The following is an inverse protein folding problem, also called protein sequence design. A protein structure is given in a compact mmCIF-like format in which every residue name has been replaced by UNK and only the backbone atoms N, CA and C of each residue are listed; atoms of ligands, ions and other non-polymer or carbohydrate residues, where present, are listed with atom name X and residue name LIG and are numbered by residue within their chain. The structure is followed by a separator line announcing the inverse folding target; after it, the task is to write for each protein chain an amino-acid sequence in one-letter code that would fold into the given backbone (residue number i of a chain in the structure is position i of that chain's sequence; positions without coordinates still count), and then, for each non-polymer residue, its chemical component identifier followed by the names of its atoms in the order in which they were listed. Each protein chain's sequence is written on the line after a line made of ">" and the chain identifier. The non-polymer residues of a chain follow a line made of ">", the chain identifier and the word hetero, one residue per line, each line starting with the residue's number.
data_IF_441003325229
#
_entry.id   IF_441003325229
#
_cell.length_a   1.000
_cell.length_b   1.000
_cell.length_c   1.000
_cell.angle_alpha   90.00
_cell.angle_beta   90.00
_cell.angle_gamma   90.00
#
_symmetry.space_group_name_H-M   'P 1'
#
loop_
_entity.id
_entity.type
_entity.pdbx_description
1 polymer ?
#
# COMPACT_ATOMS: atom_id res chain seq x y z
N UNK A 1 -13.68 -7.39 -14.43
CA UNK A 1 -13.16 -8.80 -14.50
C UNK A 1 -13.34 -9.07 -13.01
N UNK A 2 -13.69 -10.06 -12.30
CA UNK A 2 -13.47 -10.06 -10.94
C UNK A 2 -11.83 -10.45 -10.02
N UNK A 3 -11.16 -9.83 -9.48
CA UNK A 3 -9.82 -10.37 -8.92
C UNK A 3 -9.74 -11.82 -8.30
N UNK A 4 -9.17 -12.85 -9.01
CA UNK A 4 -9.02 -13.52 -8.39
C UNK A 4 -8.38 -13.74 -6.85
N UNK A 5 -9.00 -14.13 -6.08
CA UNK A 5 -8.79 -14.23 -4.30
C UNK A 5 -7.39 -14.73 -4.52
N UNK A 6 -6.02 -14.14 -3.54
CA UNK A 6 -5.12 -14.88 -3.07
C UNK A 6 -4.85 -16.26 -2.70
N UNK A 7 -4.51 -17.05 -3.03
CA UNK A 7 -4.16 -18.32 -2.02
C UNK A 7 -4.06 -18.29 -0.93
N UNK A 8 -3.34 -19.25 -0.09
CA UNK A 8 -3.10 -19.49 1.66
C UNK A 8 -1.36 -18.75 1.56
N UNK A 9 -0.88 -19.49 0.45
CA UNK A 9 0.78 -19.41 0.76
C UNK A 9 1.03 -18.27 0.13
N UNK A 10 0.17 -17.23 -0.78
CA UNK A 10 0.44 -16.23 -1.42
C UNK A 10 0.21 -14.88 -0.22
N UNK A 11 -1.13 -15.22 0.18
CA UNK A 11 -1.86 -14.31 1.23
C UNK A 11 -0.57 -14.59 2.49
N UNK A 12 0.43 -15.59 3.00
CA UNK A 12 1.19 -15.68 4.00
C UNK A 12 2.46 -15.17 3.55
N UNK A 13 2.78 -14.70 2.29
CA UNK A 13 4.06 -14.65 1.91
C UNK A 13 3.50 -12.67 1.81
N UNK A 14 2.19 -12.76 1.47
CA UNK A 14 2.37 -11.00 1.94
C UNK A 14 2.07 -10.59 2.89
N UNK A 15 1.80 -11.15 3.71
CA UNK A 15 1.16 -10.85 5.70
C UNK A 15 3.52 -10.56 5.89
N UNK A 16 3.65 -11.57 5.50
CA UNK A 16 5.15 -11.96 6.11
C UNK A 16 6.35 -10.92 5.51
N UNK A 17 5.70 -10.61 4.15
CA UNK A 17 6.37 -9.04 3.52
C UNK A 17 5.64 -7.69 4.50
N UNK A 18 4.33 -7.54 4.37
CA UNK A 18 4.11 -6.48 5.36
C UNK A 18 4.48 -6.36 6.36
N UNK A 19 4.80 -7.11 7.15
CA UNK A 19 5.17 -7.49 8.59
C UNK A 19 6.59 -6.64 8.70
N UNK A 20 7.23 -7.71 7.50
CA UNK A 20 9.23 -6.90 7.32
C UNK A 20 9.16 -5.31 7.00
N UNK A 21 8.76 -5.01 5.74
CA UNK A 21 9.21 -4.25 4.68
C UNK A 21 7.87 -3.23 5.07
N UNK A 22 6.57 -3.24 5.79
CA UNK A 22 5.73 -2.10 6.18
C UNK A 22 4.99 -2.13 7.27
N UNK A 23 5.96 -1.95 8.00
CA UNK A 23 5.25 -2.27 9.56
C UNK A 23 4.43 -0.88 10.04
N UNK A 24 3.26 -1.50 11.00
CA UNK A 24 2.28 -0.25 11.19
C UNK A 24 2.58 1.13 11.88
N UNK A 25 2.89 1.88 11.52
CA UNK A 25 3.68 3.35 12.27
C UNK A 25 2.72 3.78 13.06
N UNK A 26 3.24 4.46 14.11
CA UNK A 26 2.07 5.78 14.70
C UNK A 26 2.46 6.97 13.53
N UNK A 27 2.61 7.04 13.02
CA UNK A 27 2.82 8.45 11.75
C UNK A 27 1.42 8.38 11.20
N UNK A 28 0.60 9.23 11.76
CA UNK A 28 -0.71 9.66 11.29
C UNK A 28 -0.69 10.78 9.99
N UNK A 29 0.59 11.11 9.46
CA UNK A 29 0.78 11.78 8.31
C UNK A 29 0.47 11.41 7.05
N UNK A 30 -0.20 11.83 6.16
CA UNK A 30 -1.15 11.35 4.99
C UNK A 30 0.09 11.84 3.74
N UNK A 31 0.24 10.86 2.83
CA UNK A 31 1.01 11.13 2.18
C UNK A 31 0.26 10.25 0.67
N UNK A 32 0.42 10.89 -0.67
CA UNK A 32 0.58 10.25 -1.61
C UNK A 32 0.75 8.87 -1.62
N UNK A 33 1.83 8.28 -1.13
CA UNK A 33 2.68 7.24 -1.11
C UNK A 33 2.08 6.28 0.24
N UNK A 34 1.48 6.65 0.83
CA UNK A 34 0.40 6.15 1.67
C UNK A 34 -1.14 5.52 1.57
N UNK A 35 -1.63 6.39 0.58
CA UNK A 35 -3.22 5.97 0.05
C UNK A 35 -3.04 5.08 -0.76
N UNK A 36 -4.55 4.30 -0.65
CA UNK A 36 -4.29 2.53 -0.96
C UNK A 36 -4.20 2.53 -2.42
N UNK A 37 -4.10 3.41 -3.64
CA UNK A 37 -4.02 3.07 -4.77
C UNK A 37 -2.92 2.87 -5.54
N UNK A 38 -1.76 4.15 -4.58
CA UNK A 38 -0.28 4.10 -4.94
C UNK A 38 0.22 3.09 -4.02
N UNK A 39 -0.05 2.32 -2.68
CA UNK A 39 0.38 1.63 -2.27
C UNK A 39 -0.04 0.09 -2.70
N UNK A 40 -1.14 0.21 -3.66
CA UNK A 40 -1.28 -1.25 -4.01
C UNK A 40 -0.69 -1.58 -5.56
N UNK A 41 -0.66 0.22 -6.26
CA UNK A 41 0.43 -0.44 -7.39
C UNK A 41 1.81 -0.24 -7.00
N UNK A 42 1.99 0.47 -6.14
CA UNK A 42 3.39 -0.28 -5.70
C UNK A 42 3.85 -1.77 -5.54
N UNK A 43 2.84 -2.04 -4.77
CA UNK A 43 3.55 -3.29 -4.18
C UNK A 43 2.73 -4.36 -5.29
N UNK A 44 1.77 -3.92 -5.97
CA UNK A 44 1.58 -5.15 -7.24
C UNK A 44 3.00 -5.23 -8.25
N UNK A 45 3.60 -4.16 -8.16
CA UNK A 45 5.03 -4.16 -8.90
C UNK A 45 6.10 -5.04 -8.78
N UNK A 46 6.14 -4.68 -6.96
CA UNK A 46 7.39 -5.75 -6.29
C UNK A 46 6.67 -7.13 -6.16
N UNK A 47 5.58 -7.33 -6.17
CA UNK A 47 4.92 -8.76 -6.13
C UNK A 47 5.22 -9.68 -7.34
N UNK A 48 5.06 -8.89 -8.12
CA UNK A 48 5.24 -9.44 -10.08
C UNK A 48 6.12 -9.87 -10.15
N UNK A 49 6.81 -8.68 -10.14
CA UNK A 49 8.67 -9.09 -10.33
C UNK A 49 9.61 -9.78 -9.16
N UNK A 50 9.07 -10.11 -8.14
CA UNK A 50 10.08 -10.93 -6.85
C UNK A 50 9.09 -12.76 -6.54
N UNK A 51 8.27 -12.31 -6.87
CA UNK A 51 7.16 -13.29 -6.19
C UNK A 51 6.24 -14.00 -7.44
N UNK A 52 6.14 -13.34 -8.73
CA UNK A 52 5.56 -13.97 -9.64
C UNK A 52 4.10 -14.02 -9.51
N UNK A 53 3.23 -13.01 -8.70
CA UNK A 53 2.17 -12.93 -8.28
C UNK A 53 1.48 -11.90 -8.53
N UNK A 54 -0.10 -11.23 -8.87
CA UNK A 54 -0.39 -10.25 -8.87
C UNK A 54 -0.95 -9.59 -7.47
N UNK A 55 -1.28 -8.29 -6.77
CA UNK A 55 -2.09 -7.60 -6.22
C UNK A 55 -2.89 -6.94 -6.60
N UNK A 56 -4.41 -7.11 -6.37
CA UNK A 56 -5.19 -6.52 -6.59
C UNK A 56 -5.59 -5.25 -5.13
N UNK A 57 -6.16 -4.27 -5.72
CA UNK A 57 -6.47 -2.98 -4.50
C UNK A 57 -7.24 -3.55 -3.64
N UNK A 58 -8.03 -4.67 -3.88
CA UNK A 58 -8.90 -5.40 -2.43
C UNK A 58 -7.93 -6.34 -1.80
N UNK A 59 -7.16 -6.59 -2.59
CA UNK A 59 -6.32 -7.67 -1.68
C UNK A 59 -4.96 -6.97 -0.60
N UNK A 60 -4.74 -6.24 -1.03
CA UNK A 60 -3.80 -5.08 -0.10
C UNK A 60 -5.23 -4.55 0.67
N UNK A 61 -6.22 -3.99 0.69
CA UNK A 61 -7.21 -3.45 1.54
C UNK A 61 -7.26 -4.38 2.77
N UNK A 62 -7.97 -5.66 1.77
CA UNK A 62 -8.45 -7.03 2.86
C UNK A 62 -7.42 -7.37 4.03
N UNK A 63 -5.88 -7.54 3.49
CA UNK A 63 -5.17 -8.38 4.27
C UNK A 63 -5.03 -7.26 5.23
N UNK A 64 -4.70 -5.49 5.11
CA UNK A 64 -4.19 -4.83 6.06
C UNK A 64 -4.97 -4.31 7.11
N UNK A 65 -6.36 -4.63 6.49
CA UNK A 65 -7.81 -4.44 7.70
C UNK A 65 -7.20 -5.99 8.13
N UNK A 66 -7.31 -7.22 8.09
CA UNK A 66 -7.37 -8.44 8.31
C UNK A 66 -6.07 -8.41 9.51
N UNK A 67 -4.42 -7.57 9.15
CA UNK A 67 -3.63 -7.47 9.57
C UNK A 67 -3.55 -6.38 10.93
N UNK A 68 -4.63 -5.49 11.31
CA UNK A 68 -4.85 -4.51 12.02
C UNK A 68 -4.36 -2.85 11.82
N UNK A 69 -4.35 -2.83 10.34
CA UNK A 69 -3.38 -1.43 10.01
C UNK A 69 -4.40 -0.60 10.27
N UNK A 70 -4.37 0.75 10.44
CA UNK A 70 -4.62 1.59 11.01
C UNK A 70 -5.45 2.66 9.35
N UNK A 71 -6.79 2.79 9.20
CA UNK A 71 -7.60 3.34 8.07
C UNK A 71 -7.66 4.56 8.36
N UNK A 72 -7.13 5.67 7.59
CA UNK A 72 -7.54 7.02 7.47
C UNK A 72 -8.39 6.98 6.09
N UNK A 73 -9.85 7.68 6.23
CA UNK A 73 -10.38 8.44 4.81
C UNK A 73 -10.50 9.63 4.74
N UNK A 74 -10.60 10.49 3.94
CA UNK A 74 -11.13 11.83 3.85
C UNK A 74 -12.73 11.95 4.38
N UNK A 75 -13.22 12.62 4.78
CA UNK A 75 -14.82 12.48 5.21
C UNK A 75 -15.45 13.16 3.83
N UNK A 76 -17.04 12.42 3.88
CA UNK A 76 -17.88 13.23 2.49
C UNK A 76 -18.34 14.16 2.91
N UNK A 77 -18.02 14.85 2.05
CA UNK A 77 -19.66 15.95 2.10
C UNK A 77 -20.40 15.30 1.07
N UNK A 78 -21.70 15.28 1.57
CA UNK A 78 -23.19 14.72 1.36
C UNK A 78 -22.90 15.16 -0.44
N UNK A 79 -23.70 14.37 -1.20
CA UNK A 79 -23.90 15.14 -2.72
C UNK A 79 -25.15 14.63 -2.70
N UNK A 80 -26.40 15.54 -2.58
CA UNK A 80 -27.47 15.66 -2.64
C UNK A 80 -27.96 15.10 -4.50
N UNK A 81 -27.54 15.14 -4.80
CA UNK A 81 -27.43 14.82 -6.45
C UNK A 81 -27.58 13.36 -6.96
N UNK A 82 -26.32 12.86 -6.42
CA UNK A 82 -25.92 11.36 -6.28
C UNK A 82 -26.30 10.50 -4.86
N UNK A 83 -26.94 11.15 -4.60
CA UNK A 83 -27.64 10.71 -2.57
C UNK A 83 -26.40 10.00 -1.94
N UNK A 84 -25.24 10.14 -2.16
CA UNK A 84 -23.93 9.31 -1.18
C UNK A 84 -23.19 10.44 -0.89
N UNK A 85 -22.17 10.11 0.33
CA UNK A 85 -21.36 10.96 0.56
C UNK A 85 -19.97 10.59 -0.25
N UNK A 86 -19.80 11.61 -1.35
CA UNK A 86 -18.77 11.84 -1.96
C UNK A 86 -17.44 12.88 -1.12
N UNK A 87 -16.20 11.92 -1.09
CA UNK A 87 -14.75 11.80 -0.62
C UNK A 87 -14.55 13.70 -1.10
N UNK A 88 -14.49 14.02 -0.25
CA UNK A 88 -14.29 16.05 -0.24
C UNK A 88 -12.73 16.44 -0.46
N UNK A 89 -12.20 16.72 -1.02
CA UNK A 89 -10.92 17.52 -1.21
C UNK A 89 -10.92 18.25 0.35
N UNK A 90 -11.40 18.78 0.79
CA UNK A 90 -11.53 20.25 1.74
C UNK A 90 -12.01 19.43 3.29
N UNK A 91 -12.63 18.42 3.44
CA UNK A 91 -13.20 17.56 4.35
C UNK A 91 -11.89 16.74 5.64
N UNK A 92 -12.01 17.00 7.05
CA UNK A 92 -11.57 16.47 7.73
C UNK A 92 -11.17 15.50 7.55
N UNK A 93 -10.29 14.43 7.91
CA UNK A 93 -9.94 13.10 7.72
C UNK A 93 -10.74 12.26 8.84
N UNK A 94 -10.98 11.12 8.83
CA UNK A 94 -11.19 10.40 10.14
C UNK A 94 -10.69 9.07 10.13
N UNK A 95 -10.72 8.36 11.88
CA UNK A 95 -10.40 7.35 11.55
C UNK A 95 -11.41 6.37 11.16
N UNK A 96 -11.32 5.18 10.25
CA UNK A 96 -12.26 4.65 10.21
C UNK A 96 -12.09 3.59 11.07
N UNK A 97 -13.01 2.70 11.72
CA UNK A 97 -13.23 1.28 12.26
C UNK A 97 -13.61 0.84 11.24
N UNK A 98 -12.60 -0.94 10.53
CA UNK A 98 -12.73 -1.56 9.76
C UNK A 98 -13.47 -2.02 9.00
N UNK A 99 -15.11 -2.36 9.57
CA UNK A 99 -16.21 -2.56 8.87
C UNK A 99 -16.62 -1.49 7.84
N UNK A 100 -16.49 -0.29 7.82
CA UNK A 100 -17.00 0.76 7.60
C UNK A 100 -16.34 1.40 6.64
N UNK A 101 -15.35 1.14 5.95
CA UNK A 101 -14.39 1.77 4.76
C UNK A 101 -15.23 1.25 3.88
N UNK A 102 -15.99 2.22 2.97
CA UNK A 102 -16.83 1.82 1.66
C UNK A 102 -15.88 1.42 0.82
N UNK A 103 -15.72 0.36 -0.36
CA UNK A 103 -14.68 -0.15 -0.97
C UNK A 103 -14.66 1.05 -2.15
N UNK A 104 -15.46 1.90 -2.18
CA UNK A 104 -15.69 3.03 -3.45
C UNK A 104 -14.72 4.23 -2.73
N UNK A 105 -14.63 4.34 -1.17
CA UNK A 105 -13.66 5.67 -0.61
C UNK A 105 -12.54 6.09 -1.30
N UNK A 106 -12.86 7.19 -2.16
CA UNK A 106 -11.99 7.67 -2.91
C UNK A 106 -10.17 7.90 -2.59
N UNK A 107 -10.46 8.18 -1.03
CA UNK A 107 -9.27 8.61 -0.42
C UNK A 107 -8.69 7.40 0.90
N UNK A 108 -8.60 6.73 0.68
CA UNK A 108 -7.99 5.33 1.78
C UNK A 108 -6.30 5.48 2.25
N UNK A 109 -6.13 5.85 3.41
CA UNK A 109 -5.17 5.53 3.65
C UNK A 109 -4.44 4.82 4.97
N UNK A 110 -2.97 3.92 4.81
CA UNK A 110 -2.34 3.41 5.91
C UNK A 110 -1.95 4.08 6.90
N UNK A 111 -1.86 3.66 7.74
CA UNK A 111 -0.45 4.41 8.97
C UNK A 111 0.69 3.01 8.58
N UNK A 112 1.17 3.29 7.31
CA UNK A 112 2.65 3.07 6.64
C UNK A 112 3.56 3.94 6.75
N UNK A 113 4.82 3.81 6.51
CA UNK A 113 6.01 4.59 6.03
C UNK A 113 5.69 4.88 4.54
N UNK A 114 5.59 5.92 4.40
CA UNK A 114 5.16 6.55 3.01
C UNK A 114 6.19 6.74 2.24
N UNK A 115 8.22 6.92 2.78
CA UNK A 115 9.02 6.98 2.42
C UNK A 115 9.37 5.37 2.09
N UNK A 116 9.00 4.45 2.56
CA UNK A 116 9.80 3.05 2.55
C UNK A 116 8.82 2.75 1.29
N UNK A 117 7.40 2.68 1.12
CA UNK A 117 6.71 2.60 -0.02
C UNK A 117 7.08 2.55 -1.43
N UNK A 118 8.12 4.19 -1.09
CA UNK A 118 8.14 4.86 -2.54
C UNK A 118 9.66 4.29 -2.60
N UNK A 119 10.19 3.93 -1.45
CA UNK A 119 11.59 3.62 -2.11
C UNK A 119 11.18 1.40 -2.39
N UNK A 120 10.40 1.20 -2.26
CA UNK A 120 9.89 -0.71 -2.70
C UNK A 120 9.78 0.07 -3.94
N UNK A 121 8.70 0.67 -4.42
CA UNK A 121 8.04 0.97 -5.61
C UNK A 121 9.58 0.96 -6.46
N UNK A 122 10.81 1.85 -6.24
CA UNK A 122 11.71 2.58 -6.72
C UNK A 122 12.62 1.35 -7.31
N UNK A 123 12.93 0.64 -6.49
CA UNK A 123 13.27 -0.88 -6.67
C UNK A 123 12.65 -1.91 -8.04
N UNK A 124 11.55 -1.22 -8.57
CA UNK A 124 10.81 -1.72 -9.71
C UNK A 124 10.85 -1.23 -11.02
N UNK A 125 11.46 0.08 -10.89
CA UNK A 125 11.91 0.62 -11.76
C UNK A 125 13.40 0.74 -12.51
N UNK A 126 13.45 1.27 -13.49
CA UNK A 126 14.88 1.89 -13.88
C UNK A 126 15.06 3.16 -13.29
N UNK A 127 16.79 3.05 -12.35
CA UNK A 127 16.20 4.44 -11.93
C UNK A 127 17.43 5.55 -12.86
N UNK A 128 16.67 6.71 -12.96
CA UNK A 128 17.61 8.05 -14.05
C UNK A 128 19.03 8.04 -13.49
N UNK A 129 19.79 8.40 -14.61
CA UNK A 129 21.37 8.56 -14.31
C UNK A 129 21.95 9.48 -13.51
N UNK A 130 21.07 10.02 -13.17
CA UNK A 130 21.13 11.41 -12.42
C UNK A 130 20.57 11.16 -10.97
N UNK A 131 20.52 9.74 -10.63
CA UNK A 131 20.07 9.54 -9.39
C UNK A 131 21.67 9.62 -8.57
N UNK A 132 21.43 10.21 -7.03
CA UNK A 132 22.52 10.35 -6.31
C UNK A 132 22.61 9.18 -5.67
N UNK A 133 24.01 9.01 -5.76
CA UNK A 133 25.21 8.01 -5.35
C UNK A 133 24.65 7.03 -4.22
N UNK A 134 24.17 7.66 -3.09
CA UNK A 134 23.92 7.29 -1.91
C UNK A 134 22.48 6.87 -1.90
N UNK A 135 21.75 7.56 -2.93
CA UNK A 135 20.11 6.72 -3.00
C UNK A 135 20.31 5.75 -4.02
N UNK A 136 20.94 5.64 -5.18
CA UNK A 136 21.46 4.70 -5.36
C UNK A 136 21.31 3.20 -4.87
N UNK A 137 22.32 3.37 -3.96
CA UNK A 137 22.59 2.58 -2.71
C UNK A 137 21.78 2.00 -1.78
N UNK A 138 20.73 2.85 -1.05
CA UNK A 138 19.51 2.19 -0.73
C UNK A 138 18.85 1.78 -0.93
N UNK A 139 18.68 2.11 -2.62
CA UNK A 139 17.84 1.64 -3.61
C UNK A 139 18.08 -0.38 -3.63
N UNK A 140 19.39 -0.12 -4.33
CA UNK A 140 19.91 -1.51 -4.07
C UNK A 140 20.53 -2.47 -3.04
N UNK A 141 20.91 -2.17 -1.59
CA UNK A 141 20.46 -2.62 -0.78
C UNK A 141 18.95 -2.87 -0.55
N UNK A 142 17.81 -2.44 -0.42
CA UNK A 142 17.24 -2.95 -0.28
C UNK A 142 16.20 -4.19 -1.30
N UNK A 143 16.57 -3.88 -2.30
CA UNK A 143 16.69 -4.50 -3.54
C UNK A 143 17.19 -6.35 -2.91
N UNK A 144 18.39 -6.35 -2.55
CA UNK A 144 18.87 -7.22 -1.71
C UNK A 144 18.26 -7.40 -0.70
N UNK A 145 18.09 -6.92 0.11
CA UNK A 145 16.88 -7.28 1.17
C UNK A 145 15.73 -8.34 0.60
N UNK A 146 15.04 -7.65 -0.47
CA UNK A 146 13.52 -8.22 -1.00
C UNK A 146 13.88 -9.80 -1.58
N UNK A 147 15.05 -9.93 -2.46
CA UNK A 147 15.79 -10.46 -2.71
C UNK A 147 16.35 -11.95 -1.73
N UNK A 148 16.87 -11.99 -0.24
CA UNK A 148 17.16 -12.35 0.66
C UNK A 148 15.63 -12.87 1.00
N UNK A 149 14.54 -12.03 1.53
CA UNK A 149 13.45 -12.51 2.15
C UNK A 149 12.77 -13.52 1.23
N UNK A 150 12.69 -13.08 -0.65
CA UNK A 150 12.54 -14.16 -1.01
C UNK A 150 12.60 -15.61 -1.03
N UNK A 151 14.27 -15.90 -0.74
CA UNK A 151 15.03 -16.43 -0.75
C UNK A 151 14.69 -17.46 0.69
N UNK A 152 14.00 -16.73 1.69
CA UNK A 152 13.78 -17.31 3.11
C UNK A 152 12.48 -17.56 3.15
N UNK A 153 11.50 -18.13 2.31
CA UNK A 153 10.34 -18.20 1.94
C UNK A 153 10.34 -19.80 1.47
#
# INVERSE_FOLDING_TARGET
>A
MKNQPLNSDQKIIFQKFCNVFLPPTNNKRKYKSNELDYVSSSLNRVFYQNFGFNLSRDHVRDNFIEMGYQIFTKGGVWDPDEKKFKPSASSTMVKVVAPQADPETLYTYFNISPTMISSLRRTTVKLQQNTNESKRKEIEDLKDKIREFAESI
#
